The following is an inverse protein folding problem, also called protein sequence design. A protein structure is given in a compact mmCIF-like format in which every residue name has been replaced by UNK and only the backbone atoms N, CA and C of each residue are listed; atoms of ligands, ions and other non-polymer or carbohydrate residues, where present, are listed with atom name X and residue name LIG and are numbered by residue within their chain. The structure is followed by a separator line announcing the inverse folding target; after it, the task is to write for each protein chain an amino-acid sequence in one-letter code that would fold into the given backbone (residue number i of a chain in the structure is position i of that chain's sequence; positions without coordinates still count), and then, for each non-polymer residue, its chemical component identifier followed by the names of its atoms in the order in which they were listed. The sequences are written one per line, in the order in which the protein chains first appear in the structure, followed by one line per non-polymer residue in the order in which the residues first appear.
data_IF_299382788471
#
_entry.id   IF_299382788471
#
_cell.length_a   1.000
_cell.length_b   1.000
_cell.length_c   1.000
_cell.angle_alpha   90.00
_cell.angle_beta   90.00
_cell.angle_gamma   90.00
#
_symmetry.space_group_name_H-M   'P 1'
#
loop_
_entity.id
_entity.type
_entity.pdbx_description
1 polymer ?
#
# COMPACT_ATOMS: atom_id res chain seq x y z
N UNK A 1 2.29 -3.57 4.91
CA UNK A 1 1.35 -2.92 3.50
C UNK A 1 1.19 -3.17 2.47
N UNK A 2 2.07 -4.44 2.03
CA UNK A 2 1.63 -4.78 0.85
C UNK A 2 0.16 -5.91 0.89
N UNK A 3 0.55 -6.63 2.26
CA UNK A 3 -0.77 -7.16 2.29
C UNK A 3 -2.16 -6.94 2.64
N UNK A 4 -2.45 -6.01 2.83
CA UNK A 4 -3.36 -4.64 2.91
C UNK A 4 -4.04 -4.30 1.86
N UNK A 5 -3.40 -4.21 0.22
CA UNK A 5 -3.33 -4.00 -1.00
C UNK A 5 -3.85 -5.16 -1.53
N UNK A 6 -2.76 -6.38 -1.44
CA UNK A 6 -2.99 -7.35 -1.91
C UNK A 6 -4.66 -8.30 -1.39
N UNK A 7 -5.16 -8.76 -0.39
CA UNK A 7 -5.87 -9.06 0.12
C UNK A 7 -7.42 -7.87 0.13
N UNK A 8 -7.24 -6.84 -0.73
CA UNK A 8 -8.49 -5.64 -0.11
C UNK A 8 -8.62 -5.41 0.96
N UNK A 9 -8.21 -5.53 2.03
CA UNK A 9 -8.31 -5.15 2.94
C UNK A 9 -8.83 -3.83 3.10
N UNK A 10 -9.82 -3.24 2.83
CA UNK A 10 -9.80 -2.16 2.51
C UNK A 10 -10.40 -0.81 3.61
N UNK A 11 -10.85 -1.46 4.87
CA UNK A 11 -10.49 -0.49 6.23
C UNK A 11 -8.88 -0.33 6.32
N UNK A 12 -7.66 -1.07 6.29
CA UNK A 12 -6.27 -0.61 6.08
C UNK A 12 -6.30 0.28 5.17
N UNK A 13 -7.11 0.91 4.59
CA UNK A 13 -6.53 1.67 3.31
C UNK A 13 -5.99 3.16 3.58
N UNK A 14 -6.60 3.67 5.01
CA UNK A 14 -6.32 4.72 5.46
C UNK A 14 -5.01 4.95 5.77
N UNK A 15 -4.58 4.06 6.76
CA UNK A 15 -3.18 3.60 7.14
C UNK A 15 -1.94 3.33 6.08
N UNK A 16 -2.48 2.97 4.55
CA UNK A 16 -1.74 2.66 3.98
C UNK A 16 -1.45 4.00 3.06
N UNK A 17 -2.26 4.85 2.77
CA UNK A 17 -2.44 5.89 2.10
C UNK A 17 -1.79 6.62 3.19
N UNK A 18 -1.85 6.82 4.43
CA UNK A 18 -0.67 7.79 5.56
C UNK A 18 0.50 7.75 4.76
N UNK A 19 1.26 6.29 5.06
CA UNK A 19 1.97 5.36 4.37
C UNK A 19 2.91 6.14 3.12
N UNK A 20 1.79 5.80 2.15
CA UNK A 20 2.28 6.31 1.00
C UNK A 20 2.46 8.09 1.05
N UNK A 21 1.48 9.00 1.82
CA UNK A 21 2.00 10.10 1.52
C UNK A 21 2.90 10.81 2.31
N UNK A 22 3.54 9.94 3.49
CA UNK A 22 5.08 10.17 4.24
C UNK A 22 5.93 9.87 3.35
N UNK A 23 5.99 8.53 2.75
CA UNK A 23 7.17 7.90 2.13
C UNK A 23 7.66 8.95 0.99
N UNK A 24 6.58 9.18 0.29
CA UNK A 24 6.84 10.61 -1.00
C UNK A 24 6.95 11.40 -0.89
N UNK A 25 6.94 12.11 0.39
CA UNK A 25 6.96 13.44 1.30
C UNK A 25 8.47 13.19 1.56
N UNK A 26 9.19 12.38 2.37
CA UNK A 26 10.22 12.08 2.29
C UNK A 26 11.04 11.65 1.07
N UNK A 27 10.76 11.33 0.33
CA UNK A 27 11.63 10.85 -0.79
C UNK A 27 10.75 10.92 -2.52
N UNK A 28 10.53 12.06 -3.13
CA UNK A 28 9.16 12.67 -4.29
C UNK A 28 9.34 11.37 -5.01
N UNK A 29 11.19 11.19 -5.51
CA UNK A 29 11.12 10.32 -6.79
C UNK A 29 10.64 8.79 -6.82
N UNK A 30 9.77 8.15 -5.47
CA UNK A 30 9.35 7.35 -4.88
C UNK A 30 8.34 7.12 -6.30
N UNK A 31 7.51 8.34 -7.18
CA UNK A 31 6.35 8.00 -7.74
C UNK A 31 6.28 9.49 -8.50
N UNK A 32 5.81 9.05 -9.65
CA UNK A 32 5.24 10.67 -10.37
C UNK A 32 4.22 11.40 -9.46
N UNK A 33 4.51 12.49 -10.12
CA UNK A 33 3.38 13.45 -9.11
C UNK A 33 1.29 12.59 -9.80
N UNK A 34 1.35 12.30 -10.40
CA UNK A 34 0.04 11.50 -11.10
C UNK A 34 -0.23 9.84 -11.06
N UNK A 35 1.45 9.37 -10.30
CA UNK A 35 1.06 8.24 -9.92
C UNK A 35 0.30 8.38 -8.37
N UNK A 36 1.26 8.90 -7.51
CA UNK A 36 0.90 9.16 -6.25
C UNK A 36 -0.43 9.89 -6.06
N UNK A 37 -0.69 10.96 -6.58
CA UNK A 37 -2.29 11.81 -6.63
C UNK A 37 -3.30 10.44 -7.11
N UNK A 38 -3.13 9.54 -8.35
CA UNK A 38 -4.12 8.42 -8.33
C UNK A 38 -4.00 7.77 -7.19
N UNK A 39 -3.18 6.60 -6.61
CA UNK A 39 -3.00 6.18 -5.31
C UNK A 39 -3.42 6.55 -4.23
N UNK A 40 -3.25 7.71 -3.74
CA UNK A 40 -3.86 8.53 -2.58
C UNK A 40 -5.42 8.57 -2.89
N UNK A 41 -5.45 8.85 -4.04
CA UNK A 41 -7.15 9.40 -4.10
C UNK A 41 -7.72 8.22 -4.67
N UNK A 42 -7.42 7.16 -5.38
CA UNK A 42 -7.78 5.42 -5.25
C UNK A 42 -8.43 4.61 -3.94
N UNK A 43 -7.27 4.82 -3.33
CA UNK A 43 -7.50 4.10 -2.13
C UNK A 43 -8.36 5.03 -1.07
N UNK A 44 -8.45 6.16 -0.86
CA UNK A 44 -9.34 7.02 -0.10
C UNK A 44 -10.68 6.87 -0.69
N UNK A 45 -11.13 7.27 -2.28
CA UNK A 45 -12.22 6.58 -2.58
C UNK A 45 -12.77 5.17 -2.21
N UNK A 46 -11.88 4.11 -2.32
CA UNK A 46 -12.24 2.94 -2.07
C UNK A 46 -13.02 2.65 -0.65
N UNK A 47 -12.46 3.81 0.32
CA UNK A 47 -12.32 3.32 1.58
C UNK A 47 -13.72 4.17 2.10
N UNK A 48 -14.29 5.24 1.43
CA UNK A 48 -15.35 6.21 1.33
C UNK A 48 -16.40 5.39 0.88
N UNK A 49 -15.85 4.84 -0.03
CA UNK A 49 -17.36 3.85 -0.68
C UNK A 49 -17.90 3.02 0.12
N UNK A 50 -16.69 2.11 0.64
CA UNK A 50 -17.06 1.19 1.95
C UNK A 50 -17.65 1.66 3.02
N UNK A 51 -17.02 2.84 3.71
CA UNK A 51 -18.16 3.45 4.73
C UNK A 51 -19.29 4.13 3.99
N UNK A 52 -19.85 3.97 3.13
CA UNK A 52 -20.94 4.55 2.33
C UNK A 52 -21.96 3.19 2.48
N UNK A 53 -21.01 1.97 1.90
CA UNK A 53 -22.02 0.46 2.42
C UNK A 53 -22.10 0.32 3.36
N UNK A 54 -21.45 0.37 4.44
CA UNK A 54 -21.29 -0.05 5.87
C UNK A 54 -21.81 1.16 6.42
N UNK A 55 -22.52 1.77 6.24
CA UNK A 55 -23.65 2.93 6.85
C UNK A 55 -22.39 3.39 8.01
N UNK A 56 -20.84 3.49 8.26
CA UNK A 56 -20.45 4.33 9.11
C UNK A 56 -19.93 5.68 8.82
N UNK A 57 -20.45 6.13 9.07
CA UNK A 57 -20.27 7.75 9.05
C UNK A 57 -19.24 8.51 9.81
N UNK A 58 -18.79 7.70 10.81
CA UNK A 58 -17.79 8.00 11.52
C UNK A 58 -15.95 8.21 11.08
N UNK A 59 -15.77 9.49 10.41
CA UNK A 59 -14.24 9.53 9.70
C UNK A 59 -14.74 10.01 7.99
N UNK A 60 -15.74 10.20 7.53
CA UNK A 60 -16.22 9.86 6.64
C UNK A 60 -16.01 11.48 5.80
N UNK A 61 -16.48 12.82 6.44
CA UNK A 61 -16.00 13.59 6.34
C UNK A 61 -14.36 14.53 6.24
N UNK A 62 -13.50 13.64 7.08
CA UNK A 62 -12.20 13.89 7.14
C UNK A 62 -11.79 13.30 5.88
N UNK A 63 -11.88 12.55 5.31
CA UNK A 63 -11.80 11.85 4.20
C UNK A 63 -11.81 12.81 2.61
N UNK A 64 -13.63 13.30 3.11
CA UNK A 64 -14.36 13.71 1.72
C UNK A 64 -13.29 15.55 1.76
N UNK A 65 -12.57 15.48 3.11
CA UNK A 65 -11.89 17.09 2.78
C UNK A 65 -10.59 17.03 2.06
N UNK A 66 -10.19 16.05 2.58
CA UNK A 66 -8.69 15.55 2.24
C UNK A 66 -8.58 14.88 0.50
N UNK A 67 -9.75 14.28 0.22
CA UNK A 67 -10.22 14.50 -1.03
C UNK A 67 -10.30 15.88 -2.21
N UNK A 68 -11.18 16.84 -1.60
CA UNK A 68 -11.16 18.11 -1.68
C UNK A 68 -9.87 18.70 -1.58
N UNK A 69 -8.87 18.61 -0.56
CA UNK A 69 -7.54 19.54 -0.47
C UNK A 69 -6.59 18.96 -1.13
N UNK A 70 -6.54 17.82 -1.90
CA UNK A 70 -5.87 17.34 -3.15
C UNK A 70 -5.48 17.92 -4.06
N UNK A 71 -4.64 18.82 -4.31
CA UNK A 71 -4.82 20.04 -5.09
C UNK A 71 -3.79 19.26 -6.50
N UNK A 72 -4.60 19.81 -7.50
CA UNK A 72 -3.20 19.64 -9.12
C UNK A 72 -2.62 20.93 -8.90
N UNK A 73 -1.02 20.44 -9.07
CA UNK A 73 -0.04 20.86 -8.97
C UNK A 73 -0.13 21.72 -9.52
N UNK A 74 0.35 23.01 -9.23
CA UNK A 74 0.88 24.62 -10.20
C UNK A 74 1.44 24.49 -11.32
N UNK A 75 2.46 23.13 -11.30
CA UNK A 75 3.40 23.36 -11.98
C UNK A 75 3.66 21.85 -13.09
N UNK A 76 2.66 21.28 -13.06
CA UNK A 76 2.18 20.18 -13.93
C UNK A 76 1.28 20.13 -14.79
N UNK A 77 1.67 20.88 -16.23
CA UNK A 77 0.96 21.08 -17.82
C UNK A 77 -0.43 19.61 -17.90
N UNK A 78 0.32 18.30 -17.39
CA UNK A 78 -0.57 17.29 -17.82
C UNK A 78 -1.69 16.23 -16.74
N UNK A 79 -1.40 17.31 -15.63
CA UNK A 79 -2.41 17.23 -14.34
C UNK A 79 -3.25 18.04 -13.98
N UNK A 80 -2.69 20.03 -14.08
CA UNK A 80 -4.30 20.73 -14.13
C UNK A 80 -5.21 20.51 -15.24
N UNK A 81 -5.67 19.69 -15.65
CA UNK A 81 -6.92 19.72 -16.62
C UNK A 81 -8.58 19.42 -15.80
N UNK A 82 -8.93 20.81 -15.94
CA UNK A 82 -10.00 20.85 -15.42
C UNK A 82 -11.30 19.35 -15.07
N UNK A 83 -10.88 18.39 -16.19
CA UNK A 83 -11.30 16.61 -16.22
C UNK A 83 -11.06 16.50 -14.86
N UNK A 84 -9.51 16.50 -14.24
CA UNK A 84 -9.93 16.01 -13.08
C UNK A 84 -10.19 16.48 -12.05
N UNK A 85 -10.31 17.92 -11.41
CA UNK A 85 -11.32 18.71 -11.17
C UNK A 85 -12.45 18.07 -10.95
N UNK A 86 -13.34 18.33 -12.15
CA UNK A 86 -14.97 17.80 -12.77
C UNK A 86 -14.35 16.03 -11.65
N UNK A 87 -14.13 15.29 -12.19
CA UNK A 87 -13.96 14.03 -11.65
C UNK A 87 -13.87 13.98 -9.92
N UNK A 88 -13.29 14.63 -9.71
CA UNK A 88 -13.51 14.61 -7.91
C UNK A 88 -14.70 15.52 -7.54
N UNK A 89 -15.44 16.45 -8.26
CA UNK A 89 -16.52 17.44 -8.22
C UNK A 89 -17.55 16.07 -8.22
N UNK A 90 -17.85 15.31 -8.99
CA UNK A 90 -18.45 14.17 -9.44
C UNK A 90 -18.54 13.03 -8.36
N UNK A 91 -17.10 12.83 -7.98
CA UNK A 91 -17.32 11.92 -6.83
C UNK A 91 -17.73 12.59 -5.32
N UNK A 92 -17.33 13.59 -5.19
CA UNK A 92 -18.08 13.84 -3.93
C UNK A 92 -19.80 14.42 -4.00
N UNK A 93 -20.28 14.86 -5.28
CA UNK A 93 -21.70 14.88 -5.78
C UNK A 93 -22.66 12.99 -5.41
N UNK A 94 -21.48 12.02 -6.00
CA UNK A 94 -21.80 10.77 -5.80
C UNK A 94 -22.07 10.48 -4.49
N UNK A 95 -21.00 10.47 -3.39
CA UNK A 95 -20.86 10.38 -2.00
C UNK A 95 -22.26 11.44 -1.22
N UNK A 96 -22.48 12.41 -1.35
CA UNK A 96 -24.02 13.06 -0.91
C UNK A 96 -24.97 12.07 -1.38
N UNK A 97 -24.97 11.80 -2.51
CA UNK A 97 -26.48 11.12 -2.93
C UNK A 97 -26.32 9.76 -2.56
N UNK A 98 -25.12 8.81 -2.60
CA UNK A 98 -25.20 7.63 -1.41
C UNK A 98 -25.12 7.98 0.22
N UNK A 99 -25.26 8.59 0.67
CA UNK A 99 -25.37 9.32 1.94
C UNK A 99 -27.20 9.03 2.31
N UNK A 100 -27.69 10.46 1.47
CA UNK A 100 -28.80 10.51 1.46
C UNK A 100 -29.73 9.47 0.88
N UNK A 101 -29.72 8.91 -0.27
CA UNK A 101 -30.76 8.21 -0.93
C UNK A 101 -30.15 7.07 -0.81
N UNK A 102 -31.10 5.81 0.41
CA UNK A 102 -30.49 4.59 0.25
C UNK A 102 -31.09 4.19 -0.95
N UNK A 103 -31.52 4.13 -1.82
CA UNK A 103 -32.44 3.45 -3.17
C UNK A 103 -31.27 3.84 -3.72
N UNK A 104 -30.70 4.87 -4.44
CA UNK A 104 -29.68 4.94 -4.78
C UNK A 104 -28.47 4.59 -4.60
N UNK A 105 -27.96 4.06 -3.26
CA UNK A 105 -26.86 3.49 -2.64
C UNK A 105 -27.12 2.23 -3.01
N UNK A 106 -28.57 1.89 -3.04
CA UNK A 106 -28.67 -0.31 -3.18
C UNK A 106 -28.27 -0.10 -4.25
N UNK A 107 -28.91 0.40 -5.36
CA UNK A 107 -28.64 0.35 -6.90
C UNK A 107 -27.37 0.77 -7.40
N UNK A 108 -26.33 1.88 -6.94
CA UNK A 108 -25.28 1.81 -7.32
C UNK A 108 -23.89 1.28 -7.01
N UNK A 109 -24.33 0.15 -5.60
CA UNK A 109 -23.37 -1.17 -5.42
C UNK A 109 -23.84 -2.19 -5.82
N UNK A 110 -25.09 -2.51 -6.13
CA UNK A 110 -25.31 -3.54 -7.93
C UNK A 110 -24.11 -3.24 -8.73
N UNK A 111 -24.91 -2.17 -9.44
CA UNK A 111 -25.32 -2.13 -11.05
C UNK A 111 -23.83 -1.21 -11.08
N UNK A 112 -23.23 0.17 -10.84
CA UNK A 112 -22.67 0.50 -10.82
C UNK A 112 -20.78 0.49 -10.47
N UNK A 113 -21.31 0.33 -8.83
CA UNK A 113 -19.91 -0.31 -8.11
C UNK A 113 -19.21 -1.15 -8.80
N UNK A 114 -19.73 -2.45 -9.08
CA UNK A 114 -19.11 -3.62 -9.99
C UNK A 114 -18.23 -3.44 -10.82
N UNK A 115 -18.55 -2.57 -11.68
CA UNK A 115 -17.69 -2.17 -12.96
C UNK A 115 -17.20 -0.89 -13.00
N UNK A 116 -17.33 0.20 -12.20
CA UNK A 116 -16.39 1.11 -12.47
C UNK A 116 -15.55 1.23 -10.82
N UNK A 117 -15.13 0.58 -9.75
CA UNK A 117 -14.86 0.37 -8.59
C UNK A 117 -14.55 -1.11 -8.17
N UNK A 118 -14.72 -1.85 -9.28
CA UNK A 118 -14.15 -3.34 -9.31
C UNK A 118 -13.00 -3.47 -9.79
N UNK A 119 -12.85 -5.22 -9.83
CA UNK A 119 -11.57 -5.37 -10.33
C UNK A 119 -10.36 -5.27 -10.97
N UNK A 120 -11.18 -4.03 -11.96
CA UNK A 120 -10.41 -3.42 -12.75
C UNK A 120 -9.44 -2.04 -12.22
N UNK A 121 -10.37 -1.62 -11.30
CA UNK A 121 -9.68 -0.24 -10.35
C UNK A 121 -9.01 -0.92 -9.47
N UNK A 122 -9.08 -2.06 -8.70
CA UNK A 122 -8.37 -2.88 -7.68
C UNK A 122 -6.99 -2.83 -8.23
N UNK A 123 -7.11 -3.96 -9.41
CA UNK A 123 -5.90 -4.24 -10.26
C UNK A 123 -5.31 -2.78 -10.49
N UNK A 124 -5.70 -1.61 -10.85
CA UNK A 124 -4.81 -0.70 -11.09
C UNK A 124 -4.48 0.09 -9.70
N UNK A 125 -5.00 -0.33 -8.90
CA UNK A 125 -4.42 0.50 -7.31
C UNK A 125 -3.32 -0.31 -7.17
N UNK A 126 -3.40 -1.80 -7.17
CA UNK A 126 -2.62 -2.93 -6.70
C UNK A 126 -0.95 -2.64 -7.70
N UNK A 127 -1.28 -2.10 -8.80
CA UNK A 127 -0.01 -1.93 -9.74
C UNK A 127 0.39 -0.46 -9.60
N UNK A 128 -0.22 0.43 -9.05
CA UNK A 128 0.68 1.27 -8.39
C UNK A 128 1.17 1.49 -6.88
N UNK A 129 0.41 0.47 -6.23
CA UNK A 129 0.93 0.44 -4.88
C UNK A 129 2.47 -0.55 -4.79
N UNK A 130 1.89 -1.25 -6.34
CA UNK A 130 3.10 -2.31 -6.25
C UNK A 130 4.49 -1.42 -6.57
N UNK A 131 4.35 -0.92 -7.82
CA UNK A 131 5.18 0.29 -8.10
C UNK A 131 5.77 0.98 -7.14
N UNK A 132 5.33 1.91 -6.25
CA UNK A 132 5.68 2.09 -4.81
C UNK A 132 6.62 1.79 -4.50
N UNK A 133 6.37 0.39 -3.83
CA UNK A 133 6.85 -0.36 -3.42
C UNK A 133 7.59 -1.22 -3.57
N UNK A 134 8.21 -1.14 -5.29
CA UNK A 134 9.54 -1.62 -6.05
C UNK A 134 10.38 -0.81 -5.89
N UNK A 135 9.99 0.71 -5.92
CA UNK A 135 11.20 1.69 -5.76
C UNK A 135 11.02 1.84 -4.02
N UNK A 136 10.48 1.67 -3.60
CA UNK A 136 11.16 2.04 -2.20
C UNK A 136 11.95 0.37 -1.81
N UNK A 137 12.08 -0.23 -2.38
CA UNK A 137 13.03 -1.35 -1.89
C UNK A 137 14.48 -1.15 -2.70
N UNK A 138 14.28 -0.49 -3.76
CA UNK A 138 15.53 -0.02 -4.23
C UNK A 138 15.98 1.24 -3.77
N UNK A 139 15.70 2.02 -2.73
CA UNK A 139 16.20 2.81 -1.81
C UNK A 139 16.87 2.00 -0.45
N UNK A 140 16.68 0.95 -0.51
CA UNK A 140 16.86 -0.22 0.70
C UNK A 140 17.59 -1.63 0.52
N UNK A 141 19.23 -1.20 0.28
CA UNK A 141 19.77 -1.70 -0.30
C UNK A 141 19.48 -3.23 0.52
N UNK A 142 20.21 -4.38 0.44
CA UNK A 142 20.36 -5.65 1.08
C UNK A 142 21.57 -4.97 2.05
N UNK A 143 20.90 -4.84 3.47
CA UNK A 143 22.31 -4.85 4.28
C UNK A 143 22.91 -6.09 4.64
N UNK A 144 24.05 -5.73 4.85
CA UNK A 144 25.09 -6.90 5.64
C UNK A 144 24.91 -6.27 7.03
N UNK A 145 25.53 -6.90 8.29
CA UNK A 145 25.64 -6.54 9.37
C UNK A 145 26.27 -5.29 9.96
N UNK A 146 27.27 -4.80 9.14
CA UNK A 146 27.70 -3.50 9.38
C UNK A 146 26.91 -2.11 9.44
N UNK A 147 26.16 -2.60 7.60
CA UNK A 147 25.28 -1.86 7.26
C UNK A 147 23.96 -1.54 8.44
N UNK A 148 23.57 -2.68 8.92
CA UNK A 148 22.50 -2.84 9.75
C UNK A 148 23.19 -2.09 10.77
N UNK A 149 24.21 -2.45 11.91
CA UNK A 149 24.41 -1.88 13.18
C UNK A 149 24.55 -0.16 12.47
N UNK A 150 24.97 -0.10 11.65
CA UNK A 150 24.76 1.40 11.21
C UNK A 150 24.02 2.13 10.82
N UNK A 151 23.08 1.87 10.45
CA UNK A 151 21.47 1.89 10.85
C UNK A 151 21.32 2.16 12.04
N UNK A 152 21.00 1.04 12.47
CA UNK A 152 20.74 1.17 13.97
C UNK A 152 21.10 2.56 14.80
N UNK A 153 22.42 2.64 14.60
CA UNK A 153 23.30 3.59 15.49
C UNK A 153 23.06 5.22 14.98
N UNK A 154 22.72 5.68 13.73
CA UNK A 154 21.63 6.36 12.66
C UNK A 154 21.00 6.80 13.53
N UNK A 155 20.13 5.74 13.98
CA UNK A 155 18.62 6.32 14.60
C UNK A 155 18.42 5.90 16.26
N UNK A 156 18.90 6.39 17.28
CA UNK A 156 19.37 5.63 18.52
C UNK A 156 17.68 5.07 18.80
N UNK A 157 16.72 6.25 18.55
CA UNK A 157 15.33 5.92 18.85
C UNK A 157 14.59 4.73 18.48
N UNK A 158 15.39 4.12 17.34
CA UNK A 158 15.10 2.99 16.57
C UNK A 158 15.71 1.76 17.10
N UNK A 159 16.66 1.46 17.81
CA UNK A 159 17.42 0.86 18.78
C UNK A 159 16.72 -0.18 19.75
N UNK A 160 16.05 1.67 20.73
CA UNK A 160 15.65 1.39 22.21
C UNK A 160 14.30 1.03 21.35
N UNK A 161 13.73 1.01 20.57
CA UNK A 161 12.34 0.30 20.41
C UNK A 161 12.79 -0.84 19.93
N UNK A 162 13.16 -1.49 19.24
CA UNK A 162 13.78 -2.94 18.79
C UNK A 162 14.45 -3.86 19.81
N UNK A 163 15.07 -2.88 21.14
CA UNK A 163 15.57 -3.88 22.25
C UNK A 163 14.13 -3.77 22.92
N UNK A 164 13.50 -2.57 22.75
CA UNK A 164 12.15 -3.23 23.75
C UNK A 164 10.99 -4.03 23.11
N UNK A 165 11.03 -4.73 21.85
CA UNK A 165 9.88 -5.22 21.16
C UNK A 165 11.13 -6.58 21.27
N UNK A 166 12.05 -7.17 21.43
CA UNK A 166 13.41 -7.73 21.88
C UNK A 166 13.00 -8.53 23.35
N UNK A 167 12.67 -7.94 24.37
CA UNK A 167 12.22 -8.21 25.24
C UNK A 167 10.87 -8.62 25.42
N UNK A 168 10.24 -9.22 24.44
CA UNK A 168 9.27 -9.82 24.11
C UNK A 168 9.82 -11.56 23.19
N UNK A 169 9.90 -12.03 24.49
CA UNK A 169 11.51 -13.60 23.96
C UNK A 169 10.06 -14.45 22.86
N UNK A 170 8.71 -14.29 23.76
CA UNK A 170 8.02 -15.77 22.61
C UNK A 170 7.84 -14.86 21.06
N UNK A 171 8.01 -13.61 20.65
CA UNK A 171 7.74 -13.71 19.28
C UNK A 171 9.07 -13.48 18.28
N UNK A 172 10.03 -13.44 18.95
CA UNK A 172 11.59 -13.49 18.47
C UNK A 172 11.96 -14.97 18.11
N UNK A 173 11.56 -15.93 19.49
CA UNK A 173 11.27 -17.24 19.55
C UNK A 173 10.37 -18.04 17.75
N UNK A 174 9.45 -17.43 18.10
CA UNK A 174 8.63 -17.96 16.80
C UNK A 174 9.28 -17.20 15.21
N UNK A 175 9.90 -16.39 15.23
CA UNK A 175 10.24 -15.57 14.20
C UNK A 175 11.26 -16.72 13.72
N UNK A 176 12.62 -16.87 15.09
CA UNK A 176 14.01 -17.78 14.49
C UNK A 176 13.01 -19.17 14.42
N UNK A 177 12.29 -19.73 14.91
CA UNK A 177 12.02 -21.03 14.39
C UNK A 177 11.59 -20.93 13.18
N UNK A 178 10.41 -20.45 12.39
CA UNK A 178 9.94 -20.11 11.38
C UNK A 178 11.51 -20.25 10.34
N UNK A 179 12.43 -19.14 10.73
CA UNK A 179 13.85 -19.27 9.90
C UNK A 179 14.48 -20.78 9.59
N UNK A 180 14.52 -21.15 11.15
CA UNK A 180 15.21 -22.30 11.18
C UNK A 180 14.37 -23.74 10.07
N UNK A 181 13.06 -23.77 10.20
CA UNK A 181 12.62 -24.48 9.26
C UNK A 181 12.81 -24.42 7.64
N UNK A 182 12.94 -22.84 7.39
CA UNK A 182 13.44 -22.71 5.99
C UNK A 182 14.58 -23.18 5.42
N UNK A 183 14.99 -23.64 6.69
CA UNK A 183 16.72 -24.10 6.48
C UNK A 183 18.23 -23.54 5.94
N UNK A 184 17.64 -22.07 6.30
CA UNK A 184 18.93 -21.52 5.90
C UNK A 184 19.79 -21.85 6.76
N UNK A 185 20.17 -22.81 7.81
CA UNK A 185 21.42 -23.21 8.53
C UNK A 185 20.67 -24.83 8.67
N UNK A 186 22.58 -25.28 8.11
CA UNK A 186 22.67 -26.74 8.60
C UNK A 186 22.62 -26.88 9.74
N UNK A 187 22.44 -28.37 10.48
CA UNK A 187 22.49 -28.59 11.59
C UNK A 187 24.07 -28.62 12.56
N UNK A 188 25.01 -28.14 10.94
CA UNK A 188 26.47 -27.70 11.52
C UNK A 188 27.40 -26.68 11.48
N UNK A 189 25.74 -25.36 11.42
CA UNK A 189 26.14 -24.01 11.14
C UNK A 189 26.59 -23.50 10.13
N UNK A 190 27.00 -24.39 8.55
CA UNK A 190 27.52 -23.83 7.68
C UNK A 190 26.12 -22.80 6.74
N UNK A 191 26.01 -21.75 6.20
CA UNK A 191 24.90 -21.09 5.28
C UNK A 191 25.30 -21.72 4.11
N UNK A 192 24.01 -22.22 4.10
CA UNK A 192 23.73 -23.26 2.66
C UNK A 192 23.94 -21.57 2.00
N UNK A 193 24.60 -22.27 0.31
CA UNK A 193 24.83 -21.50 -0.91
C UNK A 193 23.44 -20.69 -1.41
N UNK A 194 23.27 -19.41 -1.27
CA UNK A 194 22.02 -18.95 -1.82
C UNK A 194 21.56 -19.55 -3.06
N UNK A 195 20.47 -19.92 -3.22
CA UNK A 195 19.46 -20.34 -3.92
C UNK A 195 18.49 -19.10 -4.15
N UNK A 196 18.32 -18.01 -4.47
CA UNK A 196 16.97 -17.15 -4.12
C UNK A 196 15.54 -18.01 -4.07
N UNK A 197 15.36 -17.89 -2.85
CA UNK A 197 14.26 -18.26 -1.85
C UNK A 197 13.23 -19.00 -3.73
N UNK A 198 13.13 -19.49 -4.14
CA UNK A 198 12.62 -19.62 -5.53
C UNK A 198 10.63 -20.46 -5.17
N UNK A 199 10.19 -20.52 -3.34
CA UNK A 199 9.00 -20.51 -3.29
C UNK A 199 8.42 -18.73 -3.51
N UNK A 200 9.63 -18.05 -2.68
CA UNK A 200 8.63 -16.92 -1.93
C UNK A 200 8.74 -16.33 -3.45
N UNK A 201 9.74 -16.48 -4.88
CA UNK A 201 9.52 -15.57 -6.18
C UNK A 201 8.22 -16.53 -6.82
N UNK A 202 8.10 -17.86 -6.43
CA UNK A 202 7.37 -18.16 -6.99
C UNK A 202 5.70 -18.23 -6.72
N UNK A 203 5.29 -17.68 -5.31
CA UNK A 203 4.63 -17.38 -4.67
C UNK A 203 4.08 -15.78 -4.83
N UNK A 204 5.38 -15.02 -4.87
CA UNK A 204 5.18 -13.47 -5.79
C UNK A 204 4.66 -13.72 -7.37
N UNK A 205 5.38 -14.52 -8.23
CA UNK A 205 5.16 -14.36 -9.12
C UNK A 205 3.15 -15.07 -9.81
N UNK A 206 2.86 -16.05 -8.94
CA UNK A 206 1.70 -16.78 -9.17
C UNK A 206 0.77 -15.50 -8.54
N UNK A 207 1.05 -14.72 -7.31
CA UNK A 207 0.10 -13.86 -6.98
C UNK A 207 -0.03 -12.38 -7.54
N UNK A 208 1.04 -12.12 -8.92
CA UNK A 208 0.74 -11.35 -9.87
C UNK A 208 0.94 -11.56 -11.11
N UNK A 209 0.08 -12.93 -11.83
CA UNK A 209 -0.43 -13.14 -12.51
C UNK A 209 1.02 -13.61 -13.95
N UNK A 210 2.24 -13.46 -13.03
CA UNK A 210 3.32 -13.52 -14.03
C UNK A 210 3.94 -14.65 -14.34
N UNK A 211 3.66 -14.86 -15.42
CA UNK A 211 4.11 -16.17 -16.54
C UNK A 211 5.79 -16.42 -16.36
N UNK A 212 6.76 -15.62 -16.42
CA UNK A 212 8.01 -15.83 -16.14
C UNK A 212 8.62 -14.89 -14.97
N UNK A 213 9.20 -15.64 -14.28
CA UNK A 213 10.00 -14.98 -12.99
C UNK A 213 11.45 -14.36 -13.15
N UNK A 214 11.69 -14.36 -14.94
CA UNK A 214 12.56 -13.14 -15.33
C UNK A 214 11.93 -11.90 -14.68
N UNK A 215 10.72 -11.63 -15.04
CA UNK A 215 10.20 -10.20 -14.43
C UNK A 215 10.19 -9.74 -12.75
N UNK A 216 10.32 -10.88 -12.44
CA UNK A 216 10.39 -10.51 -11.01
C UNK A 216 11.76 -10.22 -10.43
N UNK A 217 12.89 -9.57 -11.41
CA UNK A 217 14.31 -9.17 -10.84
C UNK A 217 14.06 -7.38 -11.63
#
# INVERSE_FOLDING_TARGET
MWQVAQRGDIMGYGKLEEFVTFATETVPELLSFRQRTQLMLGLRAKLVLELCRTEQTAGLQSHLDRIHAARSHPGDPDFCCAEAEASKSNFLALVQTLIQDPVEREHFFQEVFPVDYGPKYDSALQGLMWEFLSRLEQLLPVPDLKQTVSWLNAGPSVLEECVNSLSQPLQLKTLLQHHRELGYLDTNGKPLKKNKNPELVKEVCKLLHLNDSRKCF
#
